data_IF_287642659000
#
_entry.id   IF_287642659000
#
_cell.length_a   1.000
_cell.length_b   1.000
_cell.length_c   1.000
_cell.angle_alpha   90.00
_cell.angle_beta   90.00
_cell.angle_gamma   90.00
#
_symmetry.space_group_name_H-M   'P 1'
#
loop_
_entity.id
_entity.type
_entity.pdbx_description
1 polymer ?
#
# COMPACT_ATOMS: atom_id res chain seq x y z
N UNK A 1 -8.63 -16.79 -5.72
CA UNK A 1 -8.77 -15.41 -7.01
C UNK A 1 -9.29 -14.04 -7.13
N UNK A 2 -10.33 -13.95 -5.78
CA UNK A 2 -10.84 -12.82 -5.53
C UNK A 2 -9.87 -11.60 -4.76
N UNK A 3 -9.19 -12.36 -3.92
CA UNK A 3 -8.26 -11.66 -2.76
C UNK A 3 -6.79 -10.76 -3.91
N UNK A 4 -6.33 -11.37 -5.17
CA UNK A 4 -5.60 -10.88 -5.43
C UNK A 4 -6.20 -9.60 -6.70
N UNK A 5 -7.47 -9.88 -6.79
CA UNK A 5 -8.38 -8.57 -7.39
C UNK A 5 -7.97 -7.21 -7.16
N UNK A 6 -8.50 -7.56 -5.72
CA UNK A 6 -9.01 -6.27 -3.94
C UNK A 6 -7.29 -6.04 -3.97
N UNK A 7 -6.25 -6.00 -4.67
CA UNK A 7 -5.04 -6.16 -3.97
C UNK A 7 -4.58 -4.84 -5.62
N UNK A 8 -5.02 -5.93 -6.69
CA UNK A 8 -4.59 -4.99 -8.08
C UNK A 8 -5.33 -3.55 -8.37
N UNK A 9 -6.51 -3.57 -8.05
CA UNK A 9 -7.64 -2.37 -8.33
C UNK A 9 -6.96 -0.96 -7.88
N UNK A 10 -6.28 -1.05 -6.23
CA UNK A 10 -5.98 0.51 -5.75
C UNK A 10 -4.37 0.79 -6.36
N UNK A 11 -4.15 -0.02 -6.44
CA UNK A 11 -2.58 -0.07 -6.97
C UNK A 11 -2.45 0.60 -8.59
N UNK A 12 -3.68 -0.12 -9.45
CA UNK A 12 -3.90 0.53 -10.86
C UNK A 12 -4.70 1.88 -10.73
N UNK A 13 -5.34 2.14 -9.62
CA UNK A 13 -6.29 3.28 -9.74
C UNK A 13 -4.79 4.67 -8.75
N UNK A 14 -4.36 3.98 -8.03
CA UNK A 14 -2.95 4.98 -7.47
C UNK A 14 -2.14 5.22 -8.89
N UNK A 15 -1.71 4.31 -9.97
CA UNK A 15 -1.17 4.20 -10.46
C UNK A 15 -1.39 5.15 -12.24
N UNK A 16 -2.75 5.23 -12.06
CA UNK A 16 -3.64 6.34 -13.16
C UNK A 16 -3.60 7.52 -12.48
N UNK A 17 -3.28 8.04 -11.33
CA UNK A 17 -3.48 9.60 -10.73
C UNK A 17 -2.26 9.66 -10.99
N UNK A 18 -1.12 9.09 -10.53
CA UNK A 18 0.29 9.18 -10.58
C UNK A 18 0.60 9.63 -12.06
N UNK A 19 0.54 9.02 -12.86
CA UNK A 19 0.50 9.27 -13.85
C UNK A 19 -0.04 10.37 -14.93
N UNK A 20 -0.71 10.96 -14.34
CA UNK A 20 -1.84 12.34 -14.90
C UNK A 20 -1.11 13.38 -13.84
N UNK A 21 -0.89 13.48 -12.87
CA UNK A 21 0.12 14.21 -12.12
C UNK A 21 1.15 14.63 -12.69
N UNK A 22 2.13 13.57 -12.93
CA UNK A 22 3.17 13.76 -13.71
C UNK A 22 3.79 14.28 -14.68
N UNK A 23 2.85 14.16 -15.69
CA UNK A 23 2.29 14.08 -17.29
C UNK A 23 1.69 15.75 -17.33
N UNK A 24 0.45 16.26 -15.94
CA UNK A 24 -0.29 17.70 -16.22
C UNK A 24 0.34 18.41 -15.81
N UNK A 25 2.07 18.37 -15.47
CA UNK A 25 2.81 19.33 -14.63
C UNK A 25 3.81 20.41 -15.31
N UNK A 26 3.94 20.57 -16.86
CA UNK A 26 4.78 21.36 -17.71
C UNK A 26 3.47 22.31 -18.68
N UNK A 27 2.83 23.32 -18.69
CA UNK A 27 2.12 24.02 -19.69
C UNK A 27 2.34 25.19 -19.12
N UNK A 28 3.66 25.80 -18.67
CA UNK A 28 4.03 27.30 -18.12
C UNK A 28 4.64 27.90 -19.35
N UNK A 29 3.22 28.54 -20.25
CA UNK A 29 3.27 29.88 -20.90
C UNK A 29 4.57 30.53 -20.99
N UNK A 30 4.92 30.09 -22.12
CA UNK A 30 5.91 31.51 -23.10
C UNK A 30 5.42 32.45 -23.31
N UNK A 31 5.81 33.54 -21.98
CA UNK A 31 5.16 35.25 -22.52
C UNK A 31 5.18 35.60 -23.95
N UNK A 32 3.72 36.13 -24.38
CA UNK A 32 4.12 37.03 -25.11
C UNK A 32 4.23 38.05 -25.13
N UNK A 33 5.25 38.81 -25.61
CA UNK A 33 6.37 40.32 -25.38
C UNK A 33 5.10 41.16 -25.71
N UNK A 34 4.61 42.16 -25.57
CA UNK A 34 3.45 43.06 -25.50
C UNK A 34 4.60 44.10 -26.60
N UNK A 35 4.24 44.32 -28.06
CA UNK A 35 4.37 44.92 -28.40
C UNK A 35 3.05 46.16 -28.79
N UNK A 36 2.65 46.95 -28.42
CA UNK A 36 1.75 48.13 -28.39
C UNK A 36 1.78 48.46 -30.13
N UNK A 37 0.79 48.56 -30.90
CA UNK A 37 0.74 49.28 -32.09
C UNK A 37 -1.00 49.48 -32.33
N UNK A 38 -1.20 50.49 -32.86
CA UNK A 38 -2.07 51.28 -32.42
C UNK A 38 -2.47 51.38 -34.61
N UNK A 39 -3.70 50.68 -34.83
CA UNK A 39 -4.52 50.82 -35.84
C UNK A 39 -5.90 50.01 -36.01
N UNK A 40 -6.64 51.13 -36.25
CA UNK A 40 -8.06 50.40 -36.60
C UNK A 40 -8.89 49.92 -36.77
N UNK A 41 -10.10 49.49 -36.39
CA UNK A 41 -11.23 48.84 -35.86
C UNK A 41 -11.42 48.21 -37.55
N UNK A 42 -11.42 46.61 -37.76
CA UNK A 42 -12.42 46.06 -38.61
C UNK A 42 -12.97 44.95 -37.94
N UNK A 43 -14.13 44.80 -38.11
CA UNK A 43 -15.05 43.61 -37.74
C UNK A 43 -15.16 42.35 -38.81
N UNK A 44 -14.53 41.23 -38.78
CA UNK A 44 -14.72 40.22 -39.65
C UNK A 44 -15.19 39.52 -39.26
N UNK A 45 -16.25 38.54 -39.28
CA UNK A 45 -16.54 37.52 -38.71
C UNK A 45 -16.13 36.51 -39.08
N UNK A 46 -14.97 35.68 -39.00
CA UNK A 46 -14.55 34.71 -39.48
C UNK A 46 -15.04 33.43 -38.14
N UNK A 47 -15.61 32.29 -38.50
CA UNK A 47 -15.92 31.01 -37.97
C UNK A 47 -14.72 30.30 -38.50
N UNK A 48 -13.76 30.11 -37.43
CA UNK A 48 -12.62 29.04 -37.84
C UNK A 48 -13.07 28.67 -35.85
N UNK A 49 -13.03 27.44 -36.53
CA UNK A 49 -13.12 26.07 -35.74
C UNK A 49 -11.43 25.84 -35.25
N UNK A 50 -11.18 26.63 -34.06
CA UNK A 50 -9.46 26.50 -33.29
C UNK A 50 -9.82 25.61 -32.51
N UNK A 51 -10.17 24.35 -32.80
CA UNK A 51 -9.53 23.30 -31.42
C UNK A 51 -8.16 23.06 -31.76
N UNK A 52 -7.08 23.51 -30.64
CA UNK A 52 -5.79 23.01 -30.88
C UNK A 52 -5.69 22.13 -30.24
N UNK A 53 -5.73 20.97 -31.53
CA UNK A 53 -5.41 19.82 -32.31
C UNK A 53 -3.80 19.55 -32.49
N UNK A 54 -2.90 20.17 -32.11
CA UNK A 54 -1.46 20.12 -32.26
C UNK A 54 -0.59 19.98 -31.59
N UNK A 55 -0.97 19.76 -30.25
CA UNK A 55 0.14 19.03 -29.20
C UNK A 55 0.27 17.76 -28.49
N UNK A 56 -0.51 17.04 -29.84
CA UNK A 56 -0.90 15.87 -29.40
C UNK A 56 0.57 15.26 -30.24
N UNK A 57 0.96 15.67 -31.14
CA UNK A 57 1.88 15.17 -31.88
C UNK A 57 3.54 14.74 -31.68
N UNK A 58 3.74 15.56 -30.68
CA UNK A 58 5.46 15.87 -30.25
C UNK A 58 6.18 14.39 -29.60
N UNK A 59 5.05 13.00 -28.97
CA UNK A 59 5.62 12.00 -28.55
C UNK A 59 6.25 11.07 -29.75
N UNK A 60 6.97 10.21 -30.31
CA UNK A 60 7.03 9.38 -31.52
C UNK A 60 6.47 8.20 -30.75
N UNK A 61 5.00 7.33 -31.07
CA UNK A 61 4.72 6.35 -30.46
C UNK A 61 5.54 5.16 -29.87
N UNK A 62 6.67 5.21 -30.43
CA UNK A 62 7.99 4.31 -29.78
C UNK A 62 8.26 4.70 -28.44
N UNK A 63 8.23 5.90 -27.89
CA UNK A 63 8.50 6.56 -26.21
C UNK A 63 7.39 5.84 -25.72
N UNK A 64 6.15 6.16 -25.68
CA UNK A 64 5.20 5.37 -25.16
C UNK A 64 5.48 3.97 -24.90
N UNK A 65 5.48 3.06 -26.41
CA UNK A 65 5.49 1.65 -25.92
C UNK A 65 6.74 1.67 -25.23
N UNK A 66 8.15 1.93 -25.37
CA UNK A 66 9.34 1.59 -24.26
C UNK A 66 8.83 2.03 -23.05
N UNK A 67 8.18 2.84 -22.61
CA UNK A 67 7.89 3.44 -21.61
C UNK A 67 7.04 2.73 -20.55
N UNK A 68 5.98 2.49 -21.17
CA UNK A 68 4.82 1.09 -20.30
C UNK A 68 5.54 -0.55 -20.64
N UNK A 69 6.61 -0.86 -21.48
CA UNK A 69 7.04 -1.94 -21.65
C UNK A 69 8.19 -2.34 -20.01
N UNK A 70 8.83 -1.08 -20.03
CA UNK A 70 9.43 -1.01 -18.59
C UNK A 70 9.09 -1.25 -17.59
N UNK A 71 7.79 -0.23 -17.61
CA UNK A 71 7.15 -0.47 -16.34
C UNK A 71 6.71 -1.49 -16.01
N UNK A 72 6.34 -2.42 -17.30
CA UNK A 72 5.47 -3.60 -16.83
C UNK A 72 5.95 -5.00 -16.76
N UNK A 73 7.68 -4.65 -17.22
CA UNK A 73 8.84 -5.99 -16.66
C UNK A 73 9.14 -5.27 -15.58
N UNK A 74 9.48 -3.99 -14.96
CA UNK A 74 8.87 -3.84 -13.27
C UNK A 74 8.52 -4.03 -12.44
N UNK A 75 6.80 -4.69 -12.74
CA UNK A 75 6.00 -4.64 -12.25
C UNK A 75 5.96 -6.32 -12.02
N UNK A 76 6.39 -6.77 -13.25
CA UNK A 76 6.47 -8.63 -12.89
C UNK A 76 7.64 -8.93 -11.87
N UNK A 77 8.61 -7.92 -12.26
CA UNK A 77 10.00 -8.47 -11.28
C UNK A 77 9.55 -7.76 -9.69
N UNK A 78 8.80 -7.06 -9.21
CA UNK A 78 8.62 -6.44 -7.89
C UNK A 78 7.57 -7.61 -7.46
N UNK A 79 6.67 -7.68 -8.44
CA UNK A 79 5.22 -9.03 -7.82
C UNK A 79 6.33 -10.40 -7.51
N UNK A 80 7.12 -11.07 -8.41
CA UNK A 80 7.91 -11.92 -8.49
C UNK A 80 8.73 -11.59 -6.53
N UNK A 81 9.78 -10.50 -6.68
CA UNK A 81 10.29 -10.21 -5.50
C UNK A 81 9.36 -10.63 -4.74
N UNK A 82 8.54 -9.83 -4.30
CA UNK A 82 7.34 -9.35 -3.05
C UNK A 82 7.03 -11.23 -2.83
N UNK A 83 6.93 -12.09 -4.01
CA UNK A 83 6.27 -13.38 -3.65
C UNK A 83 7.35 -14.45 -3.07
N UNK A 84 8.63 -14.28 -3.48
CA UNK A 84 9.93 -14.99 -3.17
C UNK A 84 9.86 -14.58 -1.87
N UNK A 85 10.00 -13.44 -1.22
CA UNK A 85 10.19 -12.52 -0.02
C UNK A 85 8.89 -13.74 1.11
N UNK A 86 7.56 -13.43 0.19
CA UNK A 86 6.71 -14.04 1.32
C UNK A 86 6.65 -15.15 1.45
N UNK A 87 7.12 -15.95 0.38
CA UNK A 87 7.69 -17.61 0.74
C UNK A 87 8.68 -18.01 1.83
N UNK A 88 9.90 -17.12 1.44
CA UNK A 88 10.69 -17.05 2.61
C UNK A 88 10.26 -16.73 4.12
N UNK A 89 9.76 -16.09 4.21
CA UNK A 89 8.95 -15.71 5.57
C UNK A 89 8.03 -16.64 6.00
N UNK A 90 7.49 -17.09 4.76
CA UNK A 90 6.41 -18.36 5.31
C UNK A 90 7.19 -19.97 5.69
N UNK A 91 8.20 -19.94 5.06
CA UNK A 91 8.92 -20.99 5.06
C UNK A 91 9.70 -20.89 6.68
N UNK A 92 10.35 -19.53 7.22
CA UNK A 92 10.84 -19.04 8.67
C UNK A 92 9.58 -19.42 9.66
N UNK A 93 8.56 -19.00 9.35
CA UNK A 93 7.52 -19.35 10.50
C UNK A 93 6.92 -20.49 10.81
N UNK A 94 7.23 -21.47 9.79
CA UNK A 94 6.86 -22.98 9.93
C UNK A 94 8.25 -23.47 10.34
N UNK A 95 9.34 -23.37 9.65
CA UNK A 95 10.40 -23.79 10.84
C UNK A 95 10.76 -23.26 12.40
N UNK A 96 10.35 -21.91 12.57
CA UNK A 96 10.49 -21.27 14.05
C UNK A 96 9.38 -22.46 14.84
N UNK A 97 8.49 -23.04 14.28
CA UNK A 97 7.79 -23.49 14.89
C UNK A 97 6.42 -22.66 15.30
N UNK A 98 6.03 -21.37 14.93
CA UNK A 98 5.30 -20.19 15.41
C UNK A 98 3.73 -20.75 14.65
N UNK A 99 3.90 -21.21 13.71
CA UNK A 99 2.26 -21.71 13.23
C UNK A 99 1.92 -23.09 13.80
N UNK A 100 2.78 -23.88 14.52
CA UNK A 100 2.54 -24.84 15.58
C UNK A 100 2.05 -24.65 16.77
N UNK A 101 2.77 -23.59 17.93
CA UNK A 101 2.88 -22.99 18.24
C UNK A 101 1.13 -22.06 18.52
N UNK A 102 0.75 -21.28 17.49
CA UNK A 102 -0.23 -20.57 17.07
C UNK A 102 -1.69 -21.50 17.07
N UNK A 103 -1.86 -22.11 16.33
CA UNK A 103 -2.35 -23.45 16.94
C UNK A 103 -2.79 -24.38 18.16
N UNK A 104 -1.83 -24.44 18.14
CA UNK A 104 -1.56 -25.55 20.12
C UNK A 104 -2.11 -24.53 20.67
N UNK A 105 -1.89 -22.52 21.03
CA UNK A 105 -2.79 -21.78 21.71
C UNK A 105 -3.98 -21.83 21.34
N UNK A 106 -4.77 -21.64 19.95
CA UNK A 106 -5.92 -21.93 19.75
C UNK A 106 -6.51 -22.90 20.05
N UNK A 107 -6.55 -23.88 20.15
CA UNK A 107 -6.77 -25.40 20.83
C UNK A 107 -7.06 -25.19 22.77
N UNK A 108 -5.76 -24.81 22.53
CA UNK A 108 -5.67 -24.85 24.40
C UNK A 108 -7.02 -24.10 25.17
N UNK A 109 -7.27 -22.43 24.13
CA UNK A 109 -8.26 -21.32 24.82
C UNK A 109 -9.58 -22.36 23.96
N UNK A 110 -9.90 -23.04 23.17
CA UNK A 110 -11.30 -23.26 23.14
C UNK A 110 -11.69 -21.85 21.89
N UNK A 111 -10.83 -21.17 21.09
CA UNK A 111 -10.87 -19.98 20.37
C UNK A 111 -9.88 -19.95 19.09
N UNK A 112 -10.51 -19.83 18.03
CA UNK A 112 -9.19 -20.02 16.78
C UNK A 112 -9.01 -18.36 17.05
N UNK A 113 -9.69 -17.36 17.31
CA UNK A 113 -9.62 -15.77 17.29
C UNK A 113 -8.27 -15.93 18.03
N UNK A 114 -8.17 -16.60 19.40
CA UNK A 114 -6.97 -16.00 19.98
C UNK A 114 -5.93 -16.54 19.92
N UNK A 115 -5.71 -18.17 19.00
CA UNK A 115 -4.61 -18.56 18.28
C UNK A 115 -3.95 -17.22 17.12
N UNK A 116 -5.07 -17.44 16.76
CA UNK A 116 -4.40 -15.94 15.41
C UNK A 116 -3.69 -14.78 15.95
N UNK A 117 -3.77 -14.27 17.31
CA UNK A 117 -3.59 -13.31 17.64
C UNK A 117 -2.42 -13.35 18.04
N UNK A 118 -2.25 -14.32 18.58
CA UNK A 118 -0.63 -14.77 18.79
C UNK A 118 0.04 -14.95 18.08
N UNK A 119 -0.16 -15.83 16.67
CA UNK A 119 0.50 -15.52 15.37
C UNK A 119 0.60 -14.23 14.93
N UNK A 120 -0.01 -13.57 14.85
CA UNK A 120 0.00 -12.28 14.33
C UNK A 120 1.17 -11.10 15.26
N UNK A 121 0.81 -11.23 16.26
CA UNK A 121 2.03 -10.62 17.23
C UNK A 121 3.18 -11.27 17.38
N UNK A 122 3.64 -12.33 17.20
CA UNK A 122 4.65 -13.46 16.95
C UNK A 122 5.24 -12.78 15.57
N UNK A 123 4.33 -12.60 14.66
CA UNK A 123 5.12 -12.34 13.44
C UNK A 123 5.26 -11.06 13.25
N UNK A 124 4.41 -9.90 13.67
CA UNK A 124 4.81 -8.60 13.62
C UNK A 124 6.27 -8.13 14.69
N UNK A 125 6.42 -9.04 15.98
CA UNK A 125 7.54 -8.79 16.50
C UNK A 125 8.93 -9.39 15.77
N UNK A 126 8.79 -10.38 14.76
CA UNK A 126 9.64 -10.88 14.11
C UNK A 126 10.07 -10.30 13.15
N UNK A 127 9.02 -9.69 12.35
CA UNK A 127 9.35 -8.54 11.29
C UNK A 127 10.05 -7.31 11.56
N UNK A 128 9.20 -6.85 12.44
CA UNK A 128 9.88 -5.63 13.27
C UNK A 128 11.28 -5.31 14.49
N UNK A 129 11.77 -6.89 14.59
CA UNK A 129 12.63 -7.04 14.90
C UNK A 129 13.83 -7.14 14.09
N UNK A 130 13.70 -7.39 13.03
CA UNK A 130 14.85 -7.57 11.58
C UNK A 130 14.84 -6.13 11.35
N UNK A 131 13.36 -5.21 11.09
CA UNK A 131 13.27 -4.11 10.39
C UNK A 131 14.20 -3.02 11.29
N UNK A 132 13.96 -3.15 12.60
CA UNK A 132 14.59 -2.29 13.61
C UNK A 132 16.34 -2.54 13.44
N UNK A 133 16.56 -3.48 13.12
CA UNK A 133 18.00 -3.87 13.34
C UNK A 133 18.47 -3.03 11.94
N UNK A 134 18.33 -3.59 11.08
CA UNK A 134 18.29 -2.98 10.07
C UNK A 134 18.24 -1.23 9.44
N UNK A 135 17.30 -1.28 9.98
CA UNK A 135 16.83 0.80 10.39
C UNK A 135 17.86 1.45 11.35
N UNK A 136 18.56 0.60 12.37
CA UNK A 136 19.79 1.60 13.00
C UNK A 136 20.83 0.80 12.36
N UNK A 137 21.29 -0.24 12.14
CA UNK A 137 22.65 -0.46 10.97
C UNK A 137 22.45 0.60 9.95
N UNK A 138 22.01 0.65 9.26
CA UNK A 138 21.95 1.53 8.27
C UNK A 138 21.89 2.95 8.91
N UNK A 139 21.48 4.02 9.85
CA UNK A 139 22.02 5.08 10.67
C UNK A 139 23.23 5.17 11.16
N UNK A 140 23.49 3.96 11.51
CA UNK A 140 25.19 3.71 12.17
C UNK A 140 25.86 3.60 10.98
N UNK A 141 25.46 3.69 9.67
CA UNK A 141 26.40 3.66 8.69
C UNK A 141 27.15 5.06 7.91
N UNK A 142 25.82 6.13 8.10
CA UNK A 142 26.00 7.54 7.75
C UNK A 142 26.28 8.01 9.09
N UNK A 143 26.73 7.58 10.28
CA UNK A 143 26.75 8.63 11.78
C UNK A 143 27.76 8.14 12.32
N UNK A 144 28.35 6.69 12.28
CA UNK A 144 29.25 6.24 13.03
C UNK A 144 29.27 6.30 14.84
N UNK A 145 28.15 6.67 14.98
CA UNK A 145 28.05 7.15 16.71
C UNK A 145 28.47 5.80 17.53
N UNK A 146 28.30 4.31 17.38
CA UNK A 146 28.61 3.44 18.07
C UNK A 146 28.82 1.93 17.48
N UNK A 147 29.63 1.18 17.96
CA UNK A 147 30.19 -0.01 17.83
C UNK A 147 29.16 -0.75 16.99
N UNK A 148 28.92 -1.29 16.06
CA UNK A 148 28.24 -2.46 15.48
C UNK A 148 27.34 -3.31 16.21
N UNK A 149 27.85 -3.71 17.10
CA UNK A 149 27.17 -4.48 18.00
C UNK A 149 26.61 -3.83 19.26
N UNK A 150 26.59 -2.86 19.31
CA UNK A 150 25.89 -2.15 20.18
C UNK A 150 24.82 -1.63 19.33
N UNK A 151 24.99 -1.18 17.79
CA UNK A 151 24.12 -0.66 17.21
C UNK A 151 22.63 -1.50 17.07
N UNK A 152 22.69 -3.09 16.57
CA UNK A 152 22.69 -4.04 16.54
C UNK A 152 21.35 -4.23 17.39
N UNK A 153 21.92 -4.47 18.94
CA UNK A 153 21.61 -4.69 19.91
C UNK A 153 20.19 -3.72 20.45
N UNK A 154 20.26 -2.36 20.19
CA UNK A 154 19.86 -1.56 20.35
C UNK A 154 18.15 -1.09 19.35
N UNK A 155 18.93 -1.51 18.04
CA UNK A 155 17.80 -1.76 17.21
C UNK A 155 17.12 -2.77 17.03
N UNK A 156 17.43 -4.03 17.16
CA UNK A 156 16.69 -5.18 17.71
C UNK A 156 15.87 -4.86 19.03
N UNK A 157 16.27 -4.37 19.77
CA UNK A 157 15.78 -4.34 21.18
C UNK A 157 14.37 -3.46 21.08
N UNK A 158 14.60 -2.55 20.46
CA UNK A 158 13.43 -1.50 20.05
C UNK A 158 12.52 -1.56 19.04
N UNK A 159 12.89 -2.45 17.96
CA UNK A 159 12.27 -3.32 16.86
C UNK A 159 11.02 -4.20 17.48
N UNK A 160 11.42 -4.87 18.17
CA UNK A 160 10.63 -5.99 18.80
C UNK A 160 10.16 -5.62 19.84
N UNK A 161 10.09 -4.28 20.67
CA UNK A 161 9.06 -3.43 21.67
C UNK A 161 8.17 -2.57 20.70
N UNK A 162 8.43 -2.08 19.46
CA UNK A 162 7.50 -1.60 18.30
C UNK A 162 6.72 -2.33 17.91
N UNK A 163 7.57 -3.81 17.61
CA UNK A 163 6.53 -4.83 16.83
C UNK A 163 5.52 -5.59 18.04
N UNK A 164 5.96 -5.51 18.86
CA UNK A 164 4.65 -6.02 20.33
C UNK A 164 3.40 -5.13 19.81
N UNK A 165 3.91 -3.52 20.11
CA UNK A 165 2.94 -2.86 20.77
C UNK A 165 2.00 -2.63 19.22
N UNK A 166 2.60 -2.81 17.77
CA UNK A 166 2.46 -3.24 16.56
C UNK A 166 1.08 -3.90 16.53
N UNK A 167 1.75 -5.35 16.85
CA UNK A 167 0.86 -6.42 16.83
C UNK A 167 0.03 -6.40 17.65
N UNK A 168 -0.21 -6.03 19.00
CA UNK A 168 -1.35 -5.61 20.22
C UNK A 168 -2.63 -4.26 19.43
N UNK A 169 -1.97 -3.71 18.34
CA UNK A 169 -2.85 -2.40 17.99
C UNK A 169 -3.45 -3.25 17.06
N UNK A 170 -2.80 -3.95 15.90
CA UNK A 170 -3.59 -4.55 15.24
C UNK A 170 -4.70 -5.64 15.44
N UNK A 171 -4.49 -6.08 16.66
CA UNK A 171 -5.36 -7.34 17.02
C UNK A 171 -6.62 -6.60 17.33
N UNK A 172 -6.79 -5.05 18.30
CA UNK A 172 -7.49 -4.49 18.60
C UNK A 172 -8.61 -3.92 17.21
N UNK A 173 -7.51 -3.53 16.24
CA UNK A 173 -8.16 -3.38 15.10
C UNK A 173 -9.42 -4.28 14.72
N UNK A 174 -8.16 -5.28 14.02
CA UNK A 174 -9.04 -6.82 13.49
C UNK A 174 -10.33 -7.01 14.59
N UNK A 175 -10.28 -7.24 15.74
CA UNK A 175 -11.49 -7.32 16.99
C UNK A 175 -12.76 -6.20 16.95
N UNK A 176 -12.15 -5.10 16.64
CA UNK A 176 -13.39 -4.29 16.17
C UNK A 176 -13.75 -4.09 15.19
N UNK A 177 -13.46 -4.85 13.87
CA UNK A 177 -14.33 -4.76 12.52
C UNK A 177 -14.87 -6.08 12.70
N UNK A 178 -14.42 -7.59 12.95
CA UNK A 178 -15.09 -8.60 13.70
C UNK A 178 -16.78 -8.68 14.14
N UNK A 179 -16.15 -7.31 15.44
CA UNK A 179 -17.22 -7.07 16.53
C UNK A 179 -18.81 -6.01 15.51
N UNK A 180 -17.86 -5.56 14.58
CA UNK A 180 -19.04 -4.65 13.79
C UNK A 180 -19.73 -5.74 12.85
N UNK A 181 -19.58 -6.51 12.42
CA UNK A 181 -19.65 -7.61 11.53
C UNK A 181 -20.84 -8.48 11.99
N UNK A 182 -20.69 -9.22 12.78
CA UNK A 182 -21.41 -9.76 13.89
C UNK A 182 -22.67 -9.04 15.08
N UNK A 183 -21.97 -7.68 14.97
CA UNK A 183 -23.44 -6.59 15.59
C UNK A 183 -24.28 -6.68 14.65
N UNK A 184 -23.88 -6.46 13.24
CA UNK A 184 -24.79 -6.14 12.23
C UNK A 184 -25.75 -7.70 11.26
N UNK A 185 -24.85 -8.68 12.02
CA UNK A 185 -25.63 -9.83 11.39
C UNK A 185 -26.94 -10.27 12.60
N UNK A 186 -26.06 -9.96 13.63
CA UNK A 186 -27.44 -10.75 14.88
C UNK A 186 -28.22 -9.56 14.90
N UNK A 187 -28.02 -8.05 14.57
CA UNK A 187 -29.30 -7.16 14.40
C UNK A 187 -30.49 -7.59 13.19
N UNK A 188 -29.92 -8.09 12.82
CA UNK A 188 -30.72 -8.68 11.19
C UNK A 188 -31.44 -9.83 11.58
N UNK A 189 -31.03 -10.58 12.31
CA UNK A 189 -31.76 -12.14 13.22
C UNK A 189 -32.39 -11.87 14.26
N UNK A 190 -32.06 -10.96 14.83
CA UNK A 190 -33.52 -10.48 15.95
C UNK A 190 -34.48 -9.42 15.44
N UNK A 191 -34.41 -8.59 14.47
CA UNK A 191 -35.84 -8.27 13.37
C UNK A 191 -36.68 -9.65 12.94
N UNK A 192 -35.77 -10.11 12.01
CA UNK A 192 -36.70 -11.43 11.49
C UNK A 192 -37.38 -12.27 12.90
N UNK A 193 -36.92 -12.74 14.20
CA UNK A 193 -37.47 -13.18 14.76
C UNK A 193 -38.43 -12.26 15.48
N UNK A 194 -38.83 -11.19 15.94
CA UNK A 194 -39.81 -10.34 16.00
C UNK A 194 -40.99 -9.97 14.69
N UNK A 195 -40.72 -10.65 13.13
CA UNK A 195 -41.82 -10.61 13.02
C UNK A 195 -42.42 -11.66 13.05
N UNK A 196 -41.93 -12.76 13.62
CA UNK A 196 -42.65 -13.91 13.16
C UNK A 196 -43.58 -14.14 14.55
N UNK A 197 -43.80 -13.31 15.60
CA UNK A 197 -44.66 -13.09 16.71
C UNK A 197 -46.05 -12.40 16.61
N UNK A 198 -46.12 -11.69 15.34
CA UNK A 198 -47.17 -10.90 15.09
C UNK A 198 -48.08 -10.91 14.05
N UNK A 199 -47.67 -12.50 13.85
CA UNK A 199 -48.50 -13.23 12.54
C UNK A 199 -49.03 -14.51 13.14
#
# INVERSE_FOLDING_TARGET
>A
MRVAQIIFIPIVVVFTLFSSAVFGGKSDSIGSENTFNSGSVSVSYTTASNEPKDEIEKYPPLVLILTEGIFLIFLIGFGLAVTIIGMVIMFGLISLGIVSASVFVGLNQRSVTKGFMTFFILLFSVCFLFIGAACIWLLNLFVHWWSVTTAILIGGGLGLVAGIVLGILAYYIVRGMVGMYTKKLAGKVGNAKGFKRNV
#
